data_IF_316663703074
#
_entry.id   IF_316663703074
#
_cell.length_a   1.000
_cell.length_b   1.000
_cell.length_c   1.000
_cell.angle_alpha   90.00
_cell.angle_beta   90.00
_cell.angle_gamma   90.00
#
_symmetry.space_group_name_H-M   'P 1'
#
loop_
_entity.id
_entity.type
_entity.pdbx_description
1 polymer ?
#
# COMPACT_ATOMS: atom_id res chain seq x y z
N UNK A 1 41.44 -1.63 6.21
CA UNK A 1 39.91 -1.94 5.09
C UNK A 1 41.23 -2.80 4.01
N UNK A 2 40.82 -4.08 3.71
CA UNK A 2 41.81 -4.69 3.07
C UNK A 2 41.76 -4.09 0.98
N UNK A 3 42.79 -3.75 0.89
CA UNK A 3 42.23 -2.59 -0.14
C UNK A 3 42.36 -3.91 -1.68
N UNK A 4 41.09 -4.92 -1.48
CA UNK A 4 40.70 -5.99 -2.57
C UNK A 4 39.37 -6.17 -2.94
N UNK A 5 38.43 -6.08 -1.56
CA UNK A 5 37.25 -6.29 -1.49
C UNK A 5 36.23 -5.80 -2.73
N UNK A 6 35.61 -5.82 -3.75
CA UNK A 6 34.66 -5.35 -4.60
C UNK A 6 33.33 -4.68 -3.86
N UNK A 7 32.46 -4.39 -4.13
CA UNK A 7 31.48 -3.53 -3.31
C UNK A 7 30.50 -4.34 -4.08
N UNK A 8 30.37 -5.45 -3.41
CA UNK A 8 29.47 -6.41 -3.94
C UNK A 8 28.62 -7.29 -2.68
N UNK A 9 27.27 -7.30 -3.09
CA UNK A 9 26.64 -7.73 -2.03
C UNK A 9 25.62 -9.21 -2.33
N UNK A 10 25.74 -10.44 -1.71
CA UNK A 10 25.19 -11.59 -2.13
C UNK A 10 24.08 -11.61 -1.15
N UNK A 11 22.88 -11.36 -0.99
CA UNK A 11 21.79 -11.86 -0.49
C UNK A 11 21.48 -13.23 -0.14
N UNK A 12 21.58 -13.46 1.22
CA UNK A 12 21.46 -15.29 1.14
C UNK A 12 19.47 -15.86 0.93
N UNK A 13 19.15 -14.33 1.48
CA UNK A 13 17.48 -14.69 1.56
C UNK A 13 16.98 -15.10 -0.27
N UNK A 14 17.37 -14.19 -1.25
CA UNK A 14 16.80 -14.28 -2.31
C UNK A 14 18.03 -14.91 -3.59
N UNK A 15 19.34 -15.03 -3.03
CA UNK A 15 20.15 -15.35 -3.93
C UNK A 15 20.49 -14.47 -5.12
N UNK A 16 20.66 -13.27 -5.33
CA UNK A 16 20.69 -11.92 -5.51
C UNK A 16 21.85 -11.24 -5.43
N UNK A 17 22.48 -11.33 -6.03
CA UNK A 17 24.05 -10.09 -6.23
C UNK A 17 23.40 -8.54 -6.54
N UNK A 18 24.29 -7.82 -5.45
CA UNK A 18 23.86 -6.24 -5.74
C UNK A 18 24.90 -5.54 -5.59
N UNK A 19 25.33 -3.88 -6.20
CA UNK A 19 26.53 -3.68 -5.63
C UNK A 19 26.08 -2.07 -4.83
N UNK A 20 26.48 -2.17 -3.56
CA UNK A 20 26.67 -1.55 -2.58
C UNK A 20 26.98 -0.47 -3.23
N UNK A 21 27.63 0.19 -3.69
CA UNK A 21 27.43 1.99 -4.10
C UNK A 21 26.60 2.03 -4.94
N UNK A 22 25.83 1.52 -5.90
CA UNK A 22 24.37 1.89 -6.95
C UNK A 22 23.14 1.07 -6.53
N UNK A 23 23.13 0.27 -5.87
CA UNK A 23 22.27 -0.81 -5.92
C UNK A 23 21.74 -1.29 -7.10
N UNK A 24 21.99 -1.34 -8.08
CA UNK A 24 22.29 -2.36 -9.05
C UNK A 24 22.17 -3.88 -9.01
N UNK A 25 20.93 -4.52 -9.40
CA UNK A 25 20.79 -6.05 -9.31
C UNK A 25 20.02 -6.24 -11.08
N UNK A 26 21.17 -7.20 -11.69
CA UNK A 26 22.59 -8.05 -10.55
C UNK A 26 23.44 -7.00 -10.71
N UNK A 27 24.79 -7.54 -10.01
CA UNK A 27 25.91 -6.57 -10.07
C UNK A 27 26.72 -6.36 -11.06
N UNK A 28 27.27 -5.49 -11.77
CA UNK A 28 28.33 -5.20 -12.64
C UNK A 28 29.50 -5.24 -12.70
N UNK A 29 29.60 -6.56 -13.29
CA UNK A 29 31.15 -7.09 -12.78
C UNK A 29 31.98 -6.30 -14.17
N UNK A 30 33.04 -6.39 -14.27
CA UNK A 30 34.30 -4.93 -15.33
C UNK A 30 34.10 -3.62 -15.58
N UNK A 31 32.52 -3.14 -14.77
CA UNK A 31 32.17 -2.02 -15.22
C UNK A 31 32.46 -0.94 -14.14
N UNK A 32 32.40 0.30 -13.76
CA UNK A 32 32.78 1.18 -12.60
C UNK A 32 31.09 1.61 -12.78
N UNK A 33 30.29 2.10 -11.51
CA UNK A 33 28.64 2.51 -11.35
C UNK A 33 28.33 3.54 -12.27
N UNK A 34 28.86 4.45 -12.93
CA UNK A 34 29.04 5.61 -13.56
C UNK A 34 29.00 5.22 -14.84
N UNK A 35 29.48 4.00 -15.65
CA UNK A 35 29.54 3.33 -17.08
C UNK A 35 28.03 2.65 -16.62
N UNK A 36 27.58 2.25 -16.00
CA UNK A 36 26.89 1.02 -15.68
C UNK A 36 25.44 2.00 -15.40
N UNK A 37 25.22 2.96 -14.97
CA UNK A 37 24.25 3.70 -15.15
C UNK A 37 24.00 4.27 -16.69
N UNK A 38 24.89 4.66 -17.11
CA UNK A 38 25.10 5.39 -18.41
C UNK A 38 24.79 4.42 -19.59
N UNK A 39 25.37 2.77 -19.54
CA UNK A 39 24.50 1.91 -20.26
C UNK A 39 23.09 1.69 -20.14
N UNK A 40 22.70 1.56 -19.11
CA UNK A 40 21.44 1.22 -18.66
C UNK A 40 20.28 2.45 -19.34
N UNK A 41 20.70 3.77 -19.21
CA UNK A 41 20.20 4.60 -20.03
C UNK A 41 20.56 4.68 -21.63
N UNK A 42 21.45 4.27 -22.01
CA UNK A 42 21.43 4.40 -23.17
C UNK A 42 20.66 3.16 -24.34
N UNK A 43 20.58 1.75 -23.28
CA UNK A 43 19.54 0.80 -23.69
C UNK A 43 18.48 1.23 -23.37
N UNK A 44 17.95 1.83 -22.90
CA UNK A 44 16.44 2.30 -22.60
C UNK A 44 16.36 3.31 -23.46
N UNK A 45 17.14 4.15 -23.81
CA UNK A 45 16.67 5.48 -24.97
C UNK A 45 16.44 4.32 -26.05
N UNK A 46 17.00 3.46 -26.65
CA UNK A 46 17.45 2.72 -27.88
C UNK A 46 16.29 2.16 -28.46
N UNK A 47 14.87 1.48 -27.36
CA UNK A 47 14.09 1.09 -26.97
C UNK A 47 13.00 1.57 -27.54
N UNK A 48 13.06 2.87 -26.50
CA UNK A 48 12.28 4.33 -26.87
C UNK A 48 12.10 4.51 -28.94
N UNK A 49 13.35 4.74 -29.48
CA UNK A 49 13.24 4.99 -30.50
C UNK A 49 13.35 4.03 -32.08
N UNK A 50 12.88 3.17 -31.52
CA UNK A 50 12.56 1.93 -32.55
C UNK A 50 10.91 1.77 -33.20
N UNK A 51 10.55 3.03 -32.64
CA UNK A 51 8.85 2.89 -32.77
C UNK A 51 8.56 4.25 -33.34
N UNK A 52 9.29 4.85 -34.54
CA UNK A 52 8.40 5.76 -36.07
C UNK A 52 7.78 4.87 -36.60
N UNK A 53 6.25 4.49 -36.39
CA UNK A 53 5.50 4.19 -37.64
C UNK A 53 5.21 5.81 -38.55
N UNK A 54 5.55 5.88 -40.02
CA UNK A 54 5.01 7.12 -40.68
C UNK A 54 3.52 6.87 -40.55
N UNK A 55 3.09 8.41 -40.83
CA UNK A 55 1.80 8.62 -41.09
C UNK A 55 0.21 8.21 -40.90
N UNK A 56 -0.34 8.71 -40.00
CA UNK A 56 -1.62 8.13 -40.07
C UNK A 56 -2.46 9.64 -40.33
N UNK A 57 -3.36 9.59 -40.88
CA UNK A 57 -4.34 10.98 -41.20
C UNK A 57 -4.78 11.90 -39.70
N UNK A 58 -5.69 12.73 -39.70
CA UNK A 58 -5.77 13.71 -38.81
C UNK A 58 -7.18 12.71 -37.90
N UNK A 59 -8.20 12.19 -38.56
CA UNK A 59 -9.25 11.13 -37.67
C UNK A 59 -8.95 10.29 -36.77
N UNK A 60 -7.87 10.08 -36.68
CA UNK A 60 -6.67 9.22 -35.49
C UNK A 60 -6.97 9.86 -34.29
N UNK A 61 -7.04 10.89 -33.90
CA UNK A 61 -6.55 11.55 -33.09
C UNK A 61 -7.67 11.81 -31.73
N UNK A 62 -9.09 11.13 -31.97
CA UNK A 62 -10.66 11.18 -31.25
C UNK A 62 -10.43 9.87 -30.33
N UNK A 63 -9.63 8.92 -30.67
CA UNK A 63 -9.46 7.51 -30.29
C UNK A 63 -8.15 7.32 -28.92
N UNK A 64 -7.37 8.01 -29.32
CA UNK A 64 -6.58 8.04 -28.04
C UNK A 64 -6.24 8.37 -26.67
N UNK A 65 -7.21 9.96 -26.64
CA UNK A 65 -7.51 9.84 -25.15
C UNK A 65 -8.73 8.73 -24.51
N UNK A 66 -9.62 7.65 -25.13
CA UNK A 66 -9.70 6.52 -24.45
C UNK A 66 -8.88 5.48 -24.22
N UNK A 67 -7.58 5.42 -24.73
CA UNK A 67 -6.68 4.62 -24.02
C UNK A 67 -5.73 4.54 -22.93
N UNK A 68 -5.64 5.37 -21.93
CA UNK A 68 -5.07 5.61 -20.92
C UNK A 68 -5.65 5.47 -19.52
N UNK A 69 -7.15 5.01 -19.84
CA UNK A 69 -8.22 4.46 -18.80
C UNK A 69 -8.04 3.04 -18.94
N UNK A 70 -7.18 2.28 -19.69
CA UNK A 70 -7.40 0.71 -19.59
C UNK A 70 -5.75 0.13 -18.71
N UNK A 71 -4.69 1.25 -17.98
CA UNK A 71 -3.86 0.79 -16.68
C UNK A 71 -4.29 1.08 -15.23
N UNK A 72 -5.59 0.83 -15.18
CA UNK A 72 -6.30 1.22 -13.72
C UNK A 72 -7.04 -0.35 -13.48
N UNK A 73 -7.38 -0.66 -14.35
CA UNK A 73 -8.74 -2.02 -13.67
C UNK A 73 -7.66 -2.57 -13.17
N UNK A 74 -6.71 -3.29 -13.25
CA UNK A 74 -5.69 -4.27 -12.68
C UNK A 74 -5.51 -4.20 -11.10
N UNK A 75 -4.78 -2.71 -11.37
CA UNK A 75 -4.42 -2.76 -9.85
C UNK A 75 -5.18 -2.36 -8.89
N UNK A 76 -6.25 -1.96 -9.19
CA UNK A 76 -7.44 -2.15 -7.86
C UNK A 76 -8.11 -3.41 -7.80
N UNK A 77 -7.87 -4.22 -8.73
CA UNK A 77 -8.43 -5.42 -8.34
C UNK A 77 -7.59 -6.43 -7.51
N UNK A 78 -6.24 -6.00 -7.93
CA UNK A 78 -4.99 -6.74 -6.72
C UNK A 78 -4.78 -5.46 -5.53
N UNK A 79 -5.26 -4.52 -5.45
CA UNK A 79 -5.57 -3.97 -4.17
C UNK A 79 -6.50 -4.35 -3.55
N UNK A 80 -7.97 -4.35 -4.21
CA UNK A 80 -9.38 -5.43 -3.58
C UNK A 80 -8.81 -6.85 -3.09
N UNK A 81 -8.36 -7.43 -3.68
CA UNK A 81 -8.15 -8.86 -3.59
C UNK A 81 -7.25 -9.02 -2.23
N UNK A 82 -5.81 -8.29 -2.15
CA UNK A 82 -4.93 -8.07 -1.13
C UNK A 82 -5.92 -7.41 0.30
N UNK A 83 -7.03 -6.79 0.04
CA UNK A 83 -7.76 -6.04 1.16
C UNK A 83 -8.40 -7.33 1.65
N UNK A 84 -9.23 -7.92 0.60
CA UNK A 84 -9.83 -9.36 1.69
C UNK A 84 -9.06 -9.98 2.22
N UNK A 85 -7.81 -10.40 1.62
CA UNK A 85 -7.13 -11.74 2.19
C UNK A 85 -6.10 -11.00 3.46
N UNK A 86 -6.14 -9.92 3.45
CA UNK A 86 -6.07 -9.20 4.55
C UNK A 86 -6.73 -9.10 5.65
N UNK A 87 -7.91 -8.92 5.38
CA UNK A 87 -8.88 -8.86 6.28
C UNK A 87 -8.85 -7.03 6.14
N UNK A 88 -8.14 -6.23 5.79
CA UNK A 88 -8.34 -5.01 5.90
C UNK A 88 -9.56 -4.54 5.27
N UNK A 89 -9.89 -3.44 6.05
CA UNK A 89 -10.90 -2.65 5.58
C UNK A 89 -10.97 -1.03 6.00
N UNK A 90 -11.92 -0.84 5.01
CA UNK A 90 -11.94 1.13 4.64
C UNK A 90 -11.91 2.14 5.52
N UNK A 91 -11.70 3.17 6.40
CA UNK A 91 -12.69 3.84 6.88
C UNK A 91 -12.94 4.57 6.90
N UNK A 92 -14.32 4.69 6.83
CA UNK A 92 -15.98 5.20 6.15
C UNK A 92 -15.56 6.53 6.58
N UNK A 93 -14.72 7.18 7.47
CA UNK A 93 -14.75 8.40 7.23
C UNK A 93 -13.43 9.33 6.35
N UNK A 94 -12.32 8.40 5.98
CA UNK A 94 -11.27 9.08 4.68
C UNK A 94 -10.92 8.00 3.91
N UNK A 95 -11.45 6.89 3.93
CA UNK A 95 -11.00 5.43 3.39
C UNK A 95 -10.06 5.08 3.30
N UNK A 96 -9.17 5.48 4.30
CA UNK A 96 -7.96 4.79 4.22
C UNK A 96 -8.12 3.19 5.31
N UNK A 97 -7.04 2.43 4.34
CA UNK A 97 -7.00 1.01 5.32
C UNK A 97 -6.71 0.90 6.41
N UNK A 98 -7.34 0.24 7.39
CA UNK A 98 -7.32 -0.29 8.12
C UNK A 98 -7.41 -1.54 8.87
N UNK A 99 -6.49 -2.21 9.23
CA UNK A 99 -6.28 -3.68 9.68
C UNK A 99 -5.80 -4.02 11.14
N UNK A 100 -6.39 -4.87 11.61
CA UNK A 100 -6.15 -5.34 12.97
C UNK A 100 -5.11 -6.82 12.93
N UNK A 101 -4.65 -6.98 14.26
CA UNK A 101 -3.46 -7.66 14.52
C UNK A 101 -3.54 -9.30 13.47
N UNK A 102 -4.97 -9.63 14.55
CA UNK A 102 -5.29 -11.09 14.62
C UNK A 102 -5.62 -11.22 12.71
N UNK A 103 -5.22 -11.53 11.59
CA UNK A 103 -5.85 -11.54 10.45
C UNK A 103 -7.11 -13.37 10.77
N UNK A 104 -6.85 -13.69 11.25
CA UNK A 104 -7.88 -15.06 11.08
C UNK A 104 -9.44 -14.72 12.37
N UNK A 105 -9.27 -13.84 12.78
CA UNK A 105 -10.42 -13.77 13.69
C UNK A 105 -10.84 -12.13 13.96
N UNK A 106 -10.46 -11.45 12.87
CA UNK A 106 -11.08 -10.23 12.92
C UNK A 106 -12.20 -9.66 12.97
N UNK A 107 -13.32 -10.00 12.99
CA UNK A 107 -14.86 -10.35 12.48
C UNK A 107 -15.64 -10.48 14.00
N UNK A 108 -14.61 -10.96 14.94
CA UNK A 108 -14.97 -11.82 16.29
C UNK A 108 -14.45 -10.44 17.25
N UNK A 109 -15.59 -10.07 18.43
CA UNK A 109 -15.44 -9.65 19.25
C UNK A 109 -14.93 -10.27 20.53
N UNK A 110 -14.56 -11.43 20.71
CA UNK A 110 -13.82 -12.16 21.57
C UNK A 110 -12.70 -11.84 21.63
N UNK A 111 -11.24 -11.35 20.71
CA UNK A 111 -10.02 -11.49 20.56
C UNK A 111 -9.74 -10.01 20.41
N UNK A 112 -10.64 -9.65 19.56
CA UNK A 112 -10.32 -7.76 19.10
C UNK A 112 -11.40 -7.32 19.57
N UNK A 113 -11.05 -5.93 19.74
CA UNK A 113 -12.46 -4.66 19.95
C UNK A 113 -12.66 -4.52 18.67
N UNK A 114 -14.46 -4.52 18.15
CA UNK A 114 -14.33 -3.79 16.98
C UNK A 114 -14.36 -2.41 16.90
N UNK A 115 -14.37 -1.50 17.90
CA UNK A 115 -14.42 -0.43 18.42
C UNK A 115 -13.42 0.18 18.38
N UNK A 116 -12.96 0.78 16.75
CA UNK A 116 -12.09 1.48 16.61
C UNK A 116 -12.08 3.31 16.53
N UNK A 117 -11.00 3.48 16.10
CA UNK A 117 -10.78 5.18 16.07
C UNK A 117 -9.91 5.49 14.99
N UNK A 118 -10.35 5.63 13.86
CA UNK A 118 -9.22 6.33 12.80
C UNK A 118 -7.74 6.48 12.87
N UNK A 119 -6.48 5.97 13.04
CA UNK A 119 -5.65 6.97 13.32
C UNK A 119 -5.11 8.10 12.22
N UNK A 120 -6.30 8.76 11.15
CA UNK A 120 -5.63 9.47 10.25
C UNK A 120 -6.68 10.45 10.20
N UNK A 121 -7.79 10.52 10.46
CA UNK A 121 -9.09 11.70 10.79
C UNK A 121 -9.84 11.14 11.76
N UNK A 122 -9.36 10.37 12.80
CA UNK A 122 -10.00 10.61 14.03
C UNK A 122 -11.42 9.91 13.90
N UNK A 123 -12.02 9.63 13.12
CA UNK A 123 -13.64 8.72 13.02
C UNK A 123 -13.36 7.72 13.86
N UNK A 124 -14.70 7.39 14.81
CA UNK A 124 -14.88 6.37 16.00
C UNK A 124 -15.70 5.47 14.77
N UNK A 125 -15.32 4.29 14.54
CA UNK A 125 -16.56 3.64 14.08
C UNK A 125 -16.42 1.85 14.43
N UNK A 126 -17.20 1.12 14.03
CA UNK A 126 -17.19 -0.20 14.11
C UNK A 126 -16.45 -1.26 12.85
N UNK A 127 -15.45 -1.97 13.01
CA UNK A 127 -14.47 -2.71 12.10
C UNK A 127 -15.30 -3.67 11.69
N UNK A 128 -16.21 -4.19 12.63
CA UNK A 128 -17.41 -5.08 11.90
C UNK A 128 -18.20 -4.88 11.04
N UNK A 129 -19.09 -3.75 11.14
CA UNK A 129 -20.39 -3.26 10.64
C UNK A 129 -19.74 -2.09 9.58
N UNK A 130 -18.98 -1.21 9.68
CA UNK A 130 -18.45 0.02 9.24
C UNK A 130 -19.12 1.07 9.96
N UNK A 131 -20.02 1.07 10.62
CA UNK A 131 -20.87 2.35 11.17
C UNK A 131 -20.22 2.76 12.19
N UNK A 132 -20.40 4.64 11.51
CA UNK A 132 -19.89 5.76 12.44
C UNK A 132 -20.44 5.68 14.00
N UNK A 133 -19.52 5.72 14.82
CA UNK A 133 -20.07 5.44 16.16
C UNK A 133 -19.98 6.99 16.56
N UNK A 134 -20.99 7.40 17.02
CA UNK A 134 -20.78 8.77 18.12
C UNK A 134 -21.05 8.68 19.61
N UNK A 135 -21.22 9.96 20.36
CA UNK A 135 -21.53 9.71 22.09
C UNK A 135 -22.56 8.90 21.70
N UNK A 136 -23.50 8.69 20.52
CA UNK A 136 -24.83 8.74 21.41
C UNK A 136 -25.37 7.18 20.49
N UNK A 137 -24.16 6.90 19.71
CA UNK A 137 -24.89 6.10 18.57
C UNK A 137 -24.29 4.44 18.39
N UNK A 138 -24.60 3.42 18.69
CA UNK A 138 -23.72 2.12 18.95
C UNK A 138 -24.27 1.18 17.91
N UNK A 139 -23.83 0.74 17.30
CA UNK A 139 -24.14 -0.98 16.20
C UNK A 139 -24.14 -1.64 17.61
N UNK A 140 -25.00 -3.20 16.45
CA UNK A 140 -25.37 -4.53 17.86
C UNK A 140 -24.02 -5.37 17.47
N UNK A 141 -23.16 -4.65 16.74
CA UNK A 141 -21.55 -5.95 16.83
C UNK A 141 -20.53 -5.75 17.94
N UNK A 142 -20.98 -4.84 19.16
CA UNK A 142 -19.91 -4.62 20.09
C UNK A 142 -21.11 -3.71 21.31
N UNK A 143 -20.85 -4.67 22.78
CA UNK A 143 -21.53 -4.41 23.84
C UNK A 143 -21.39 -2.80 24.51
N UNK A 144 -22.27 -2.33 24.76
CA UNK A 144 -22.35 -0.90 24.94
C UNK A 144 -21.43 -0.52 26.15
N UNK A 145 -20.94 -1.17 26.88
CA UNK A 145 -19.90 -1.07 27.55
C UNK A 145 -18.71 -1.07 27.61
N UNK A 146 -18.05 -1.21 25.90
CA UNK A 146 -16.83 -1.32 25.60
C UNK A 146 -16.94 0.68 24.85
N UNK A 147 -15.20 0.89 25.38
CA UNK A 147 -15.09 1.97 24.79
C UNK A 147 -13.86 2.12 23.90
N UNK A 148 -13.39 3.01 23.02
CA UNK A 148 -12.55 2.82 22.02
C UNK A 148 -10.86 3.13 22.73
N UNK A 149 -10.21 3.01 22.39
CA UNK A 149 -8.68 2.93 22.70
C UNK A 149 -8.04 4.02 21.76
N UNK A 150 -7.40 5.62 21.81
CA UNK A 150 -7.17 6.10 20.80
C UNK A 150 -5.71 5.59 20.41
N UNK A 151 -5.65 5.46 18.84
CA UNK A 151 -4.27 4.89 18.39
C UNK A 151 -3.26 5.84 18.40
N UNK A 152 -3.48 7.09 18.93
CA UNK A 152 -2.25 7.78 19.04
C UNK A 152 -1.31 8.01 20.10
N UNK A 153 -2.36 8.21 21.16
CA UNK A 153 -2.05 8.40 22.98
C UNK A 153 -2.12 6.71 23.32
N UNK A 154 -2.43 6.02 23.15
CA UNK A 154 -2.88 4.36 23.53
C UNK A 154 -3.92 4.83 24.82
N UNK A 155 -4.72 5.69 25.37
CA UNK A 155 -5.61 6.20 26.16
C UNK A 155 -7.19 5.17 26.23
N UNK A 156 -7.76 5.16 26.77
CA UNK A 156 -9.51 4.61 26.78
C UNK A 156 -9.94 5.94 26.62
N UNK A 157 -10.77 5.69 25.49
CA UNK A 157 -11.98 6.60 25.40
C UNK A 157 -13.24 6.06 25.48
N UNK A 158 -13.99 6.48 26.36
CA UNK A 158 -15.44 5.97 26.78
C UNK A 158 -16.05 6.42 25.66
N UNK A 159 -17.34 5.27 24.99
CA UNK A 159 -18.11 5.40 24.08
C UNK A 159 -19.43 6.44 24.38
N UNK A 160 -20.30 5.87 25.43
CA UNK A 160 -21.60 5.89 25.65
C UNK A 160 -21.10 7.39 26.69
N UNK A 161 -21.47 8.19 26.87
CA UNK A 161 -21.35 9.28 27.89
C UNK A 161 -22.77 8.85 28.64
N UNK A 162 -23.21 8.21 29.78
CA UNK A 162 -24.00 7.29 30.81
C UNK A 162 -24.68 8.52 31.57
N UNK A 163 -24.42 10.25 30.84
CA UNK A 163 -24.75 11.56 32.19
C UNK A 163 -25.12 12.61 30.83
N UNK A 164 -26.48 12.01 29.96
CA UNK A 164 -27.42 13.06 29.09
C UNK A 164 -28.90 12.11 28.91
#
# INVERSE_FOLDING_TARGET
MEDGQLPQLDCPLCGKDSCLLCQAVPFHIGSTCDEHKSAESKASKARIRGRRKPNGSVEQQRSRSRSRSRGRVGDQDALAKWMQITGTRQCPGCGMGVSKEDLDRQTSQRVECHKMICRNCDTRFCFGCLQVLTGTSSCGCTGNTHGFIDPKTGGFVQHLNPLM
#
